data_IF_738183839623
#
_entry.id   IF_738183839623
#
_cell.length_a   1.000
_cell.length_b   1.000
_cell.length_c   1.000
_cell.angle_alpha   90.00
_cell.angle_beta   90.00
_cell.angle_gamma   90.00
#
_symmetry.space_group_name_H-M   'P 1'
#
loop_
_entity.id
_entity.type
_entity.pdbx_description
1 polymer ?
#
# COMPACT_ATOMS: atom_id res chain seq x y z
N UNK A 1 -12.30 0.07 1.72
CA UNK A 1 -11.26 0.65 2.73
C UNK A 1 -12.62 1.22 3.78
N UNK A 2 -13.70 2.09 3.70
CA UNK A 2 -14.13 2.39 5.04
C UNK A 2 -14.84 1.13 6.08
N UNK A 3 -14.49 0.08 5.60
CA UNK A 3 -14.53 -1.38 6.51
C UNK A 3 -13.57 -1.59 6.86
N UNK A 4 -12.52 -1.63 7.08
CA UNK A 4 -11.53 -2.30 7.42
C UNK A 4 -11.44 -1.42 8.88
N UNK A 5 -10.66 -2.06 10.20
CA UNK A 5 -10.32 -0.83 11.00
C UNK A 5 -9.19 -0.59 11.44
N UNK A 6 -8.99 0.81 12.01
CA UNK A 6 -7.85 1.19 12.05
C UNK A 6 -7.13 0.56 13.15
N UNK A 7 -7.73 -0.07 14.20
CA UNK A 7 -7.00 -1.01 15.21
C UNK A 7 -7.30 -2.44 14.41
N UNK A 8 -5.77 -3.31 13.73
CA UNK A 8 -5.96 -4.26 13.89
C UNK A 8 -4.77 -5.02 13.85
N UNK A 9 -5.17 -6.16 14.49
CA UNK A 9 -4.47 -7.24 15.70
C UNK A 9 -3.51 -8.22 14.35
N UNK A 10 -3.02 -7.58 13.76
CA UNK A 10 -1.80 -8.24 12.59
C UNK A 10 -0.43 -7.15 12.54
N UNK A 11 0.25 -7.68 12.71
CA UNK A 11 1.74 -7.05 12.07
C UNK A 11 1.92 -7.00 10.88
N UNK A 12 1.42 -7.33 10.06
CA UNK A 12 1.65 -7.29 8.45
C UNK A 12 0.50 -7.27 7.74
N UNK A 13 -0.23 -6.65 6.72
CA UNK A 13 -1.49 -6.62 5.84
C UNK A 13 -1.02 -7.02 4.67
N UNK A 14 -1.37 -8.09 3.73
CA UNK A 14 -1.12 -8.36 2.25
C UNK A 14 -3.01 -7.60 2.05
N UNK A 15 -2.90 -6.65 1.04
CA UNK A 15 -3.69 -6.36 0.31
C UNK A 15 -3.76 -6.80 -1.27
N UNK A 16 -4.27 -7.74 -1.58
CA UNK A 16 -4.77 -8.42 -3.21
C UNK A 16 -5.92 -7.65 -3.80
N UNK A 17 -5.82 -6.98 -4.91
CA UNK A 17 -6.77 -6.27 -5.99
C UNK A 17 -6.09 -5.93 -7.13
N UNK A 18 -7.62 -5.21 -7.47
CA UNK A 18 -7.02 -4.77 -9.35
C UNK A 18 -6.84 -3.67 -9.75
N UNK A 19 -6.41 -3.53 -10.74
CA UNK A 19 -6.04 -2.18 -11.45
C UNK A 19 -7.39 -1.38 -11.94
N UNK A 20 -7.33 0.18 -11.87
CA UNK A 20 -6.53 0.78 -11.67
C UNK A 20 -6.27 1.38 -10.13
N UNK A 21 -7.53 0.67 -9.04
CA UNK A 21 -7.01 0.65 -8.08
C UNK A 21 -6.57 0.40 -6.98
N UNK A 22 -5.31 -0.47 -7.70
CA UNK A 22 -4.43 -1.04 -6.47
C UNK A 22 -3.27 0.20 -6.73
N UNK A 23 -3.06 0.67 -8.04
CA UNK A 23 -2.43 1.84 -8.22
C UNK A 23 -2.57 3.23 -7.90
N UNK A 24 -3.95 3.37 -8.15
CA UNK A 24 -4.26 4.58 -7.44
C UNK A 24 -4.55 4.43 -5.47
N UNK A 25 -4.26 3.32 -5.12
CA UNK A 25 -4.27 3.11 -3.37
C UNK A 25 -3.06 3.17 -2.99
N UNK A 26 -2.21 2.81 -3.84
CA UNK A 26 -0.41 2.72 -3.64
C UNK A 26 0.04 4.52 -3.52
N UNK A 27 -0.74 5.19 -4.78
CA UNK A 27 -0.58 6.75 -4.86
C UNK A 27 -1.15 7.45 -3.72
N UNK A 28 -2.50 6.94 -2.95
CA UNK A 28 -2.68 7.61 -1.98
C UNK A 28 -2.17 7.22 -0.56
N UNK A 29 -1.60 6.15 -0.59
CA UNK A 29 -0.82 5.98 0.46
C UNK A 29 0.64 6.71 0.41
N UNK A 30 1.27 6.21 -0.67
CA UNK A 30 2.84 7.16 -0.55
C UNK A 30 2.48 8.64 -0.84
N UNK A 31 1.62 8.72 -1.63
CA UNK A 31 1.77 10.15 -2.27
C UNK A 31 2.38 10.22 -3.49
N UNK A 32 2.54 9.18 -4.58
CA UNK A 32 3.21 9.26 -5.94
C UNK A 32 2.56 7.92 -6.63
N UNK A 33 2.35 8.13 -8.00
CA UNK A 33 1.90 7.29 -8.62
C UNK A 33 3.21 6.48 -8.86
N UNK A 34 2.61 4.75 -9.16
CA UNK A 34 3.79 4.04 -9.69
C UNK A 34 2.73 3.53 -10.59
N UNK A 35 3.86 2.77 -11.78
CA UNK A 35 2.99 1.50 -12.49
C UNK A 35 2.84 0.39 -11.73
N UNK A 36 1.43 -0.26 -11.75
CA UNK A 36 1.66 -1.49 -11.39
C UNK A 36 0.80 -2.72 -12.31
N UNK A 37 2.31 -3.53 -12.83
CA UNK A 37 1.87 -4.47 -13.71
C UNK A 37 0.98 -5.68 -13.08
N UNK A 38 0.34 -6.61 -13.79
CA UNK A 38 -0.31 -7.68 -13.17
C UNK A 38 1.08 -8.67 -12.35
N UNK A 39 0.28 -8.96 -11.29
CA UNK A 39 1.47 -9.50 -10.16
C UNK A 39 2.93 -8.74 -9.32
N UNK A 40 2.66 -7.47 -9.65
CA UNK A 40 3.65 -6.26 -8.75
C UNK A 40 3.07 -6.50 -7.41
N UNK A 41 4.10 -6.12 -7.10
CA UNK A 41 3.93 -5.79 -5.43
C UNK A 41 4.51 -4.78 -4.78
N UNK A 42 4.13 -4.02 -3.94
CA UNK A 42 4.29 -3.32 -3.01
C UNK A 42 4.74 -3.41 -1.59
N UNK A 43 5.92 -3.07 -1.38
CA UNK A 43 6.02 -3.23 0.21
C UNK A 43 5.93 -2.15 0.82
N UNK A 44 5.06 -1.73 1.92
CA UNK A 44 5.00 -0.21 2.63
C UNK A 44 5.21 -0.75 3.88
N UNK A 45 5.66 0.69 4.42
CA UNK A 45 5.90 0.77 5.79
C UNK A 45 5.72 2.12 6.51
N UNK A 46 5.11 1.75 7.85
CA UNK A 46 3.88 2.83 8.46
C UNK A 46 5.22 4.41 8.61
N UNK A 47 5.10 5.24 8.38
CA UNK A 47 5.72 6.49 8.88
C UNK A 47 5.62 6.80 10.00
N UNK A 48 4.31 6.94 10.58
CA UNK A 48 4.29 7.50 11.43
C UNK A 48 2.72 6.45 12.27
N UNK A 49 3.28 5.91 13.55
CA UNK A 49 2.32 4.99 13.93
C UNK A 49 1.07 5.73 14.78
N UNK A 50 1.37 6.89 15.36
CA UNK A 50 0.66 7.78 16.07
C UNK A 50 -1.01 8.37 15.45
N UNK A 51 -1.06 8.43 13.86
CA UNK A 51 -1.80 8.46 13.25
C UNK A 51 -2.62 7.44 12.18
N UNK A 52 -3.56 7.02 11.87
CA UNK A 52 -4.38 6.41 10.94
C UNK A 52 -3.48 5.80 10.21
N UNK A 53 -3.33 4.51 9.60
CA UNK A 53 -2.83 3.79 8.56
C UNK A 53 -3.67 4.07 7.16
N UNK A 54 -4.82 4.52 7.42
CA UNK A 54 -5.37 4.98 6.14
C UNK A 54 -5.16 6.89 5.48
N UNK A 55 -4.45 6.98 6.68
CA UNK A 55 -4.15 8.54 6.53
C UNK A 55 -3.18 8.75 5.21
N UNK A 56 -3.32 9.56 4.03
CA UNK A 56 -2.51 9.73 2.71
C UNK A 56 -1.47 10.20 3.04
N UNK A 57 -0.24 9.39 1.98
CA UNK A 57 0.89 9.88 2.65
C UNK A 57 1.83 9.31 3.88
N UNK A 58 1.35 8.64 4.54
CA UNK A 58 1.45 7.76 6.06
C UNK A 58 1.81 6.76 5.55
N UNK A 59 3.03 6.66 4.62
CA UNK A 59 3.68 5.32 4.10
C UNK A 59 5.06 4.81 3.38
N UNK A 60 5.76 4.86 3.86
CA UNK A 60 7.13 4.78 2.62
C UNK A 60 6.75 3.49 1.61
N UNK A 61 7.25 3.83 0.52
CA UNK A 61 7.44 2.69 -0.35
C UNK A 61 8.82 2.34 -0.29
N UNK A 62 9.24 0.85 0.56
CA UNK A 62 10.14 0.64 0.69
C UNK A 62 10.94 -0.21 -0.30
N UNK A 63 10.08 -1.18 -1.52
CA UNK A 63 10.32 -1.74 -2.61
C UNK A 63 9.16 -2.25 -3.03
N UNK A 64 9.05 -1.99 -4.74
CA UNK A 64 8.40 -2.48 -5.97
C UNK A 64 8.98 -3.89 -6.49
N UNK A 65 8.07 -4.79 -6.23
CA UNK A 65 8.61 -5.92 -6.80
C UNK A 65 8.09 -5.94 -8.52
N UNK A 66 8.48 -6.21 -8.97
CA UNK A 66 8.11 -6.27 -10.88
C UNK A 66 8.12 -8.17 -11.21
N UNK A 67 7.32 -8.41 -11.70
CA UNK A 67 7.39 -10.32 -11.83
C UNK A 67 8.26 -10.09 -13.09
N UNK A 68 8.30 -9.11 -13.88
CA UNK A 68 9.81 -9.13 -14.61
C UNK A 68 11.13 -9.04 -14.07
N UNK A 69 11.45 -8.97 -12.77
CA UNK A 69 12.92 -8.34 -12.18
C UNK A 69 13.23 -9.88 -11.55
N UNK A 70 11.94 -10.75 -11.07
CA UNK A 70 12.24 -11.85 -10.50
C UNK A 70 12.32 -13.13 -11.11
#
# INVERSE_FOLDING_TARGET
MKNIPDELNCETIMILGHNPGCADFLEHLCGEWHRMPTAATALLTIKDNSKSWKEPGNWNLEELLLPRDL
#
